data_IF_864149461599
#
_entry.id   IF_864149461599
#
_cell.length_a   1.000
_cell.length_b   1.000
_cell.length_c   1.000
_cell.angle_alpha   90.00
_cell.angle_beta   90.00
_cell.angle_gamma   90.00
#
_symmetry.space_group_name_H-M   'P 1'
#
loop_
_entity.id
_entity.type
_entity.pdbx_description
1 polymer ?
#
# COMPACT_ATOMS: atom_id res chain seq x y z
N UNK A 1 29.23 9.23 2.24
CA UNK A 1 28.52 8.69 1.12
C UNK A 1 27.21 7.73 1.07
N UNK A 2 26.30 8.29 1.92
CA UNK A 2 25.14 7.51 2.54
C UNK A 2 24.25 6.69 1.06
N UNK A 3 24.34 5.62 0.04
CA UNK A 3 23.15 5.00 -0.46
C UNK A 3 21.98 4.33 -0.24
N UNK A 4 21.61 4.96 0.94
CA UNK A 4 20.44 5.15 1.37
C UNK A 4 19.43 5.40 0.54
N UNK A 5 19.15 6.33 -0.63
CA UNK A 5 18.36 7.07 -1.35
C UNK A 5 17.66 6.75 -2.73
N UNK A 6 18.39 5.26 -2.77
CA UNK A 6 18.36 4.41 -4.30
C UNK A 6 17.43 4.08 -4.82
N UNK A 7 16.57 3.28 -3.66
CA UNK A 7 15.13 2.90 -4.03
C UNK A 7 13.93 3.60 -3.76
N UNK A 8 13.98 5.03 -3.52
CA UNK A 8 13.03 5.78 -3.33
C UNK A 8 13.26 6.41 -5.13
N UNK A 9 14.21 6.69 -5.85
CA UNK A 9 13.94 7.12 -7.22
C UNK A 9 12.69 5.99 -8.29
N UNK A 10 13.06 4.52 -8.39
CA UNK A 10 12.50 3.90 -8.50
C UNK A 10 10.63 3.61 -8.40
N UNK A 11 10.82 3.99 -6.93
CA UNK A 11 9.54 3.71 -6.61
C UNK A 11 8.35 5.23 -7.31
N UNK A 12 9.40 6.40 -6.90
CA UNK A 12 8.82 7.81 -7.24
C UNK A 12 8.23 7.59 -8.94
N UNK A 13 9.56 7.05 -9.58
CA UNK A 13 9.44 7.20 -11.29
C UNK A 13 8.62 5.98 -11.38
N UNK A 14 8.32 4.39 -10.83
CA UNK A 14 6.83 4.03 -10.63
C UNK A 14 5.40 4.73 -11.06
N UNK A 15 5.47 5.78 -9.82
CA UNK A 15 4.68 6.63 -9.50
C UNK A 15 4.13 7.83 -10.33
N UNK A 16 5.16 8.05 -10.62
CA UNK A 16 4.98 8.98 -11.95
C UNK A 16 4.63 8.73 -13.19
N UNK A 17 5.01 7.16 -13.59
CA UNK A 17 4.68 6.63 -14.74
C UNK A 17 3.05 6.20 -14.62
N UNK A 18 2.83 5.76 -13.32
CA UNK A 18 1.48 5.39 -13.43
C UNK A 18 0.30 6.59 -12.90
N UNK A 19 0.56 7.34 -12.30
CA UNK A 19 -0.26 8.95 -12.31
C UNK A 19 -0.64 9.51 -13.82
N UNK A 20 0.33 9.28 -14.78
CA UNK A 20 0.40 9.73 -16.33
C UNK A 20 -0.78 8.82 -16.95
N UNK A 21 -0.41 7.47 -16.50
CA UNK A 21 -1.24 6.31 -17.26
C UNK A 21 -2.59 6.57 -16.56
N UNK A 22 -2.85 6.89 -14.76
CA UNK A 22 -4.11 7.23 -14.98
C UNK A 22 -4.84 8.69 -14.59
N UNK A 23 -4.03 9.55 -15.77
CA UNK A 23 -5.04 10.88 -15.93
C UNK A 23 -4.90 11.67 -14.54
N UNK A 24 -3.67 11.67 -13.87
CA UNK A 24 -3.75 12.09 -12.43
C UNK A 24 -4.53 11.83 -11.53
N UNK A 25 -4.85 10.72 -11.62
CA UNK A 25 -6.16 10.37 -10.29
C UNK A 25 -5.53 9.85 -9.05
N UNK A 26 -4.42 8.74 -9.31
CA UNK A 26 -3.75 8.41 -8.13
C UNK A 26 -2.84 7.56 -8.03
N UNK A 27 -1.93 7.99 -7.13
CA UNK A 27 -0.92 6.93 -7.54
C UNK A 27 -0.61 5.81 -5.91
N UNK A 28 -0.99 4.68 -6.07
CA UNK A 28 -0.49 3.64 -5.55
C UNK A 28 0.60 2.44 -6.12
N UNK A 29 1.72 1.95 -5.05
CA UNK A 29 2.38 0.92 -5.37
C UNK A 29 1.99 0.06 -6.34
N UNK A 30 3.06 -0.69 -7.35
CA UNK A 30 2.43 -1.80 -7.70
C UNK A 30 1.90 -3.20 -7.13
N UNK A 31 0.50 -3.54 -7.05
CA UNK A 31 -0.24 -4.78 -6.45
C UNK A 31 -0.38 -4.15 -5.33
N UNK A 32 -0.46 -2.90 -4.75
CA UNK A 32 -1.57 -2.02 -3.82
C UNK A 32 -3.22 -1.61 -4.28
N UNK A 33 -3.85 -1.58 -4.27
CA UNK A 33 -5.23 -1.54 -4.00
C UNK A 33 -5.58 0.59 -3.51
N UNK A 34 -5.98 1.21 -4.09
CA UNK A 34 -6.20 2.55 -4.01
C UNK A 34 -7.63 2.50 -3.42
N UNK A 35 -7.85 3.15 -2.35
CA UNK A 35 -9.31 3.55 -2.04
C UNK A 35 -9.47 4.85 -0.91
N UNK A 36 -10.43 5.53 -1.65
CA UNK A 36 -10.59 7.17 -0.78
C UNK A 36 -8.97 7.35 -0.61
N UNK A 37 -8.13 7.73 -1.72
CA UNK A 37 -7.32 8.61 -1.33
C UNK A 37 -5.97 7.39 -0.82
N UNK A 38 -6.23 6.39 -0.47
CA UNK A 38 -5.10 6.10 0.53
C UNK A 38 -4.68 4.51 -0.41
N UNK A 39 -3.44 3.59 0.13
CA UNK A 39 -3.22 2.61 -0.59
C UNK A 39 -2.81 1.46 -0.17
N UNK A 40 -3.34 0.79 -0.30
CA UNK A 40 -3.57 -0.52 0.83
C UNK A 40 -3.16 -1.55 -0.29
N UNK A 41 -2.38 -2.38 1.41
CA UNK A 41 -1.91 -3.96 0.73
C UNK A 41 -2.22 -5.27 1.46
N UNK A 42 -3.12 -5.99 0.75
CA UNK A 42 -3.33 -7.38 1.47
C UNK A 42 -2.59 -8.20 1.91
N UNK A 43 -1.36 -8.79 2.78
CA UNK A 43 -0.44 -10.18 2.92
C UNK A 43 -1.32 -11.10 2.62
N UNK A 44 -0.33 -11.96 1.58
CA UNK A 44 -0.93 -13.12 1.50
C UNK A 44 0.03 -14.66 3.21
N UNK A 45 0.91 -13.59 3.46
CA UNK A 45 1.83 -14.21 4.80
C UNK A 45 1.40 -14.20 6.24
N UNK A 46 0.89 -15.50 6.71
CA UNK A 46 0.57 -14.87 8.04
C UNK A 46 2.15 -14.29 8.49
N UNK A 47 1.66 -13.36 9.79
CA UNK A 47 2.87 -12.88 10.33
C UNK A 47 2.17 -12.77 11.89
N UNK A 48 3.12 -12.30 12.96
CA UNK A 48 2.84 -11.71 13.96
C UNK A 48 2.28 -10.41 13.80
N UNK A 49 1.59 -9.80 14.59
CA UNK A 49 1.49 -8.62 14.86
C UNK A 49 2.59 -7.53 14.85
N UNK A 50 3.80 -7.83 15.56
CA UNK A 50 4.97 -7.15 15.63
C UNK A 50 5.76 -7.02 14.09
N UNK A 51 5.97 -8.54 13.63
CA UNK A 51 6.88 -9.02 12.53
C UNK A 51 6.16 -7.81 11.05
N UNK A 52 4.58 -7.92 10.89
CA UNK A 52 3.33 -7.42 10.29
C UNK A 52 3.72 -5.94 10.00
N UNK A 53 3.78 -5.48 11.55
CA UNK A 53 4.10 -3.62 11.52
C UNK A 53 5.76 -3.39 11.03
N UNK A 54 6.49 -3.89 11.31
CA UNK A 54 7.69 -3.92 10.53
C UNK A 54 8.09 -4.10 9.37
N UNK A 55 7.62 -5.07 8.84
CA UNK A 55 7.11 -5.78 7.18
C UNK A 55 6.72 -4.15 6.78
N UNK A 56 5.45 -3.69 6.65
CA UNK A 56 4.91 -2.50 6.80
C UNK A 56 5.63 -1.49 6.48
N UNK A 57 6.36 -0.76 7.69
CA UNK A 57 7.65 0.12 7.58
C UNK A 57 8.67 -0.07 6.84
N UNK A 58 9.02 -1.29 6.30
CA UNK A 58 10.36 -1.74 5.18
C UNK A 58 9.48 -1.22 3.86
N UNK A 59 8.05 -1.58 3.78
CA UNK A 59 7.72 -0.78 2.54
C UNK A 59 7.15 0.77 2.88
N UNK A 60 7.54 2.00 3.48
CA UNK A 60 7.34 2.84 4.03
C UNK A 60 5.49 3.37 3.87
N UNK A 61 4.88 2.61 4.62
CA UNK A 61 3.73 2.14 5.03
C UNK A 61 3.79 1.48 6.35
N UNK A 62 2.16 1.05 7.19
CA UNK A 62 2.14 0.92 8.37
C UNK A 62 1.08 0.24 8.07
N UNK A 63 0.60 -0.69 9.30
CA UNK A 63 -0.68 -1.47 9.63
C UNK A 63 -1.73 -0.78 9.53
N UNK A 64 -2.21 -1.19 8.63
CA UNK A 64 -4.20 -0.30 8.24
C UNK A 64 -4.56 -0.16 10.04
N UNK A 65 -5.38 1.77 9.49
CA UNK A 65 -5.87 1.97 10.64
C UNK A 65 -7.14 2.54 10.40
N UNK A 66 -8.17 1.53 10.59
CA UNK A 66 -9.68 1.53 10.17
C UNK A 66 -10.50 2.41 11.01
N UNK A 67 -10.32 3.88 9.82
CA UNK A 67 -11.46 5.21 10.62
C UNK A 67 -12.49 5.14 10.47
N UNK A 68 -13.31 4.18 9.50
CA UNK A 68 -14.98 4.48 9.52
C UNK A 68 -15.20 2.69 9.20
N UNK A 69 -16.61 2.71 9.19
CA UNK A 69 -17.27 1.18 8.92
C UNK A 69 -17.70 0.87 7.55
N UNK A 70 -17.17 1.71 6.68
CA UNK A 70 -17.44 2.07 5.15
C UNK A 70 -15.76 1.90 4.66
N UNK A 71 -14.65 1.80 5.19
CA UNK A 71 -13.59 1.43 4.90
C UNK A 71 -13.71 0.24 5.42
N UNK A 72 -14.06 -0.15 6.53
CA UNK A 72 -13.66 -1.86 7.07
C UNK A 72 -14.59 -2.61 5.69
N UNK A 73 -15.83 -2.22 5.79
CA UNK A 73 -16.46 -3.02 4.84
C UNK A 73 -16.04 -3.22 3.52
N UNK A 74 -15.30 -2.04 2.93
CA UNK A 74 -14.71 -2.21 1.80
C UNK A 74 -13.28 -2.56 1.62
N UNK A 75 -12.93 -2.50 2.38
CA UNK A 75 -11.12 -3.35 2.92
C UNK A 75 -11.66 -5.32 3.05
N UNK A 76 -12.63 -5.45 4.00
CA UNK A 76 -13.40 -6.69 3.99
C UNK A 76 -14.13 -7.34 2.46
N UNK A 77 -14.18 -6.75 1.86
CA UNK A 77 -14.59 -7.28 0.44
C UNK A 77 -13.63 -7.30 -0.93
N UNK A 78 -12.51 -6.75 -0.50
CA UNK A 78 -11.50 -6.22 -1.51
C UNK A 78 -10.29 -7.69 -0.77
N UNK A 79 -10.08 -8.20 0.40
CA UNK A 79 -9.11 -8.79 0.65
C UNK A 79 -9.64 -10.25 0.80
N UNK A 80 -8.15 -10.91 0.06
CA UNK A 80 -8.14 -12.52 -0.39
C UNK A 80 -8.68 -13.61 0.30
N UNK A 81 -9.63 -13.94 0.72
CA UNK A 81 -10.25 -14.49 2.03
C UNK A 81 -11.67 -14.25 2.32
N UNK A 82 -12.88 -13.86 1.60
CA UNK A 82 -14.23 -13.72 1.69
C UNK A 82 -14.90 -14.46 0.07
N UNK A 83 -14.26 -15.65 0.34
CA UNK A 83 -15.32 -17.24 -0.49
C UNK A 83 -15.42 -18.52 0.18
#
# INVERSE_FOLDING_TARGET
FHLKHFPLDLRILTCQMAFFQSNGTECCPVNWVEHEGSCYWFSRAGKTWSEADKYCQLENAHLVVINSREEQDSLTAMAPGNG
#
